data_IF_944994309784
#
_entry.id   IF_944994309784
#
_cell.length_a   1.000
_cell.length_b   1.000
_cell.length_c   1.000
_cell.angle_alpha   90.00
_cell.angle_beta   90.00
_cell.angle_gamma   90.00
#
_symmetry.space_group_name_H-M   'P 1'
#
loop_
_entity.id
_entity.type
_entity.pdbx_description
1 polymer ?
#
# COMPACT_ATOMS: atom_id res chain seq x y z
N UNK A 1 0.16 7.30 5.95
CA UNK A 1 0.63 6.08 5.13
C UNK A 1 2.43 6.44 4.75
N UNK A 2 2.22 5.45 4.96
CA UNK A 2 4.53 5.22 4.36
C UNK A 2 5.12 5.81 2.95
N UNK A 3 6.17 6.69 3.09
CA UNK A 3 6.68 6.97 1.78
C UNK A 3 7.35 5.81 1.19
N UNK A 4 7.40 4.48 1.40
CA UNK A 4 8.13 3.81 0.74
C UNK A 4 7.14 2.68 0.99
N UNK A 5 7.63 1.75 0.19
CA UNK A 5 6.55 0.31 0.17
C UNK A 5 7.29 -0.90 -1.10
N UNK A 6 7.28 -1.81 -0.81
CA UNK A 6 8.00 -2.47 -1.40
C UNK A 6 7.45 -3.20 -2.65
N UNK A 7 7.51 -3.80 -3.82
CA UNK A 7 6.39 -3.79 -5.27
C UNK A 7 5.64 -5.13 -4.34
N UNK A 8 4.38 -5.01 -4.67
CA UNK A 8 3.28 -6.02 -4.53
C UNK A 8 2.76 -6.12 -2.89
N UNK A 9 3.59 -5.52 -2.28
CA UNK A 9 3.18 -4.79 -0.38
C UNK A 9 1.83 -4.38 -0.26
N UNK A 10 1.03 -4.86 0.44
CA UNK A 10 -0.45 -3.93 0.89
C UNK A 10 -0.09 -3.23 2.08
N UNK A 11 -0.47 -2.26 2.28
CA UNK A 11 -0.52 -0.95 3.02
C UNK A 11 -1.61 -0.88 3.83
N UNK A 12 -2.16 -0.28 4.98
CA UNK A 12 -3.28 -0.24 4.90
C UNK A 12 -3.53 1.66 5.36
N UNK A 13 -4.23 2.19 5.27
CA UNK A 13 -4.15 3.91 4.84
C UNK A 13 -5.95 4.46 5.51
N UNK A 14 -6.17 5.28 5.66
CA UNK A 14 -7.36 6.27 6.25
C UNK A 14 -7.05 7.27 5.35
N UNK A 15 -8.39 8.00 4.57
CA UNK A 15 -8.98 9.36 4.33
C UNK A 15 -9.59 9.56 4.59
N UNK A 16 -9.86 10.94 5.02
CA UNK A 16 -10.59 11.75 6.19
C UNK A 16 -11.51 12.59 4.77
N UNK A 17 -12.88 12.87 4.79
CA UNK A 17 -13.65 13.68 3.68
C UNK A 17 -14.88 14.45 5.16
N UNK A 18 -15.26 15.61 4.33
CA UNK A 18 -16.40 16.11 5.42
C UNK A 18 -17.84 16.77 3.34
N UNK A 19 -18.34 16.37 4.14
CA UNK A 19 -19.79 16.35 3.84
C UNK A 19 -20.15 17.87 3.45
N UNK A 20 -19.62 18.87 2.61
CA UNK A 20 -19.92 20.33 2.67
C UNK A 20 -21.03 20.70 1.89
N UNK A 21 -22.26 19.62 1.45
CA UNK A 21 -23.47 19.86 0.30
C UNK A 21 -24.47 19.82 1.58
N UNK A 22 -25.59 19.68 0.94
CA UNK A 22 -27.15 20.00 1.24
C UNK A 22 -27.47 18.82 1.38
N UNK A 23 -27.04 17.48 0.90
CA UNK A 23 -27.31 16.22 0.70
C UNK A 23 -26.14 15.23 1.28
N UNK A 24 -27.29 14.15 1.91
CA UNK A 24 -27.24 12.86 3.21
C UNK A 24 -26.09 12.08 2.61
N UNK A 25 -24.56 11.78 2.43
CA UNK A 25 -23.86 10.35 1.68
C UNK A 25 -24.87 9.33 2.04
N UNK A 26 -24.99 8.44 1.22
CA UNK A 26 -26.35 7.39 2.07
C UNK A 26 -25.03 5.67 2.03
N UNK A 27 -24.39 5.29 2.05
CA UNK A 27 -24.23 4.12 2.29
C UNK A 27 -24.77 3.46 1.17
N UNK A 28 -24.42 2.92 0.24
CA UNK A 28 -25.03 1.74 -1.08
C UNK A 28 -25.25 2.53 -1.90
N UNK A 29 -25.71 3.54 -1.64
CA UNK A 29 -25.98 4.68 -2.79
C UNK A 29 -25.23 5.08 -3.96
N UNK A 30 -24.20 4.35 -3.96
CA UNK A 30 -23.33 4.89 -5.43
C UNK A 30 -21.77 6.00 -4.74
N UNK A 31 -22.44 6.25 -3.49
CA UNK A 31 -21.14 7.29 -2.96
C UNK A 31 -19.78 6.38 -2.33
N UNK A 32 -18.88 6.77 -2.57
CA UNK A 32 -17.43 6.23 -2.77
C UNK A 32 -16.09 6.95 -2.90
N UNK A 33 -14.80 6.93 -2.04
CA UNK A 33 -13.92 7.36 -2.13
C UNK A 33 -13.25 6.73 -3.45
N UNK A 34 -12.67 7.41 -4.61
CA UNK A 34 -11.85 6.97 -5.70
C UNK A 34 -10.33 7.23 -5.71
N UNK A 35 -9.69 6.21 -5.89
CA UNK A 35 -8.41 6.93 -6.25
C UNK A 35 -7.92 7.61 -7.12
N UNK A 36 -7.30 8.10 -7.32
CA UNK A 36 -6.76 9.30 -8.50
C UNK A 36 -5.37 9.43 -8.51
N UNK A 37 -4.81 9.78 -9.64
CA UNK A 37 -3.56 9.89 -9.73
C UNK A 37 -2.79 8.92 -10.73
N UNK A 38 -1.49 8.45 -10.36
CA UNK A 38 -1.22 7.25 -10.83
C UNK A 38 -1.41 6.07 -10.12
N UNK A 39 -2.07 5.40 -10.67
CA UNK A 39 -3.18 4.52 -9.91
C UNK A 39 -2.84 3.25 -10.72
N UNK A 40 -1.79 3.24 -11.61
CA UNK A 40 -1.44 2.44 -12.19
C UNK A 40 -0.87 0.73 -11.64
N UNK A 41 -1.55 -0.11 -11.42
CA UNK A 41 -1.69 -0.94 -11.01
C UNK A 41 -1.73 -1.58 -8.97
N UNK A 42 -2.04 -0.43 -8.60
CA UNK A 42 -2.45 -0.43 -7.22
C UNK A 42 -4.14 -0.87 -7.20
N UNK A 43 -4.27 -1.12 -6.11
CA UNK A 43 -5.79 -1.94 -5.62
C UNK A 43 -5.85 -2.49 -4.50
N UNK A 44 -7.18 -1.51 -3.86
CA UNK A 44 -8.37 -1.84 -4.61
C UNK A 44 -8.33 0.06 -5.29
N UNK A 45 -8.87 0.37 -6.50
CA UNK A 45 -9.19 1.45 -7.16
C UNK A 45 -10.04 2.36 -6.45
N UNK A 46 -10.86 1.70 -5.38
CA UNK A 46 -11.87 2.61 -4.94
C UNK A 46 -12.31 1.84 -3.55
N UNK A 47 -13.18 2.65 -2.93
CA UNK A 47 -13.72 2.14 -1.24
C UNK A 47 -14.92 2.91 -1.07
N UNK A 48 -15.99 2.27 -0.84
CA UNK A 48 -17.46 2.53 -0.86
C UNK A 48 -17.54 2.85 0.57
N UNK A 49 -18.05 3.77 1.03
CA UNK A 49 -19.15 4.69 2.65
C UNK A 49 -18.90 3.66 3.56
N UNK A 50 -18.31 3.59 4.96
CA UNK A 50 -18.70 3.11 5.28
C UNK A 50 -19.91 3.15 6.09
N UNK A 51 -20.46 4.35 6.18
CA UNK A 51 -21.60 4.93 6.70
C UNK A 51 -22.24 5.97 6.39
N UNK A 52 -23.54 6.14 6.89
CA UNK A 52 -24.37 7.04 5.97
C UNK A 52 -23.39 8.64 6.72
N UNK A 53 -23.84 9.77 6.06
CA UNK A 53 -22.72 10.73 6.16
C UNK A 53 -23.94 12.08 5.84
N UNK A 54 -24.49 12.82 6.92
CA UNK A 54 -25.27 13.96 6.61
C UNK A 54 -24.49 15.14 6.28
N UNK A 55 -25.13 16.20 5.87
CA UNK A 55 -24.48 17.67 5.65
C UNK A 55 -23.80 17.97 6.90
N UNK A 56 -22.97 18.30 6.85
CA UNK A 56 -21.76 18.81 7.75
C UNK A 56 -20.92 17.57 8.36
N UNK A 57 -21.55 16.40 8.52
CA UNK A 57 -20.44 15.42 8.89
C UNK A 57 -19.12 14.93 8.09
N UNK A 58 -19.12 14.47 8.67
CA UNK A 58 -17.22 13.59 8.48
C UNK A 58 -17.10 11.92 8.24
N UNK A 59 -16.91 11.51 7.39
CA UNK A 59 -16.25 10.08 7.38
C UNK A 59 -14.78 10.04 7.17
N UNK A 60 -14.16 8.55 7.77
CA UNK A 60 -12.90 8.49 7.44
C UNK A 60 -13.15 6.56 6.65
N UNK A 61 -12.38 7.01 5.37
CA UNK A 61 -12.21 5.92 5.01
C UNK A 61 -11.02 5.18 5.07
N UNK A 62 -11.24 3.95 5.50
CA UNK A 62 -10.56 3.08 5.59
C UNK A 62 -10.21 1.93 4.58
N UNK A 63 -8.82 1.59 4.09
CA UNK A 63 -8.55 1.01 2.67
C UNK A 63 -7.28 0.02 2.92
N UNK A 64 -7.37 -0.52 2.18
CA UNK A 64 -5.90 -1.85 2.12
C UNK A 64 -5.31 -1.84 0.77
N UNK A 65 -4.15 -0.88 0.08
CA UNK A 65 -3.40 -0.70 -0.66
C UNK A 65 -2.70 -1.75 -1.33
N UNK A 66 -2.52 -2.57 -1.72
CA UNK A 66 -1.57 -3.14 -2.97
C UNK A 66 -0.79 -2.35 -3.63
N UNK A 67 0.22 -2.15 -3.66
CA UNK A 67 1.57 -1.92 -4.42
C UNK A 67 1.24 -2.55 -5.69
N UNK A 68 1.89 -1.92 -6.70
CA UNK A 68 2.25 -2.45 -8.05
C UNK A 68 3.76 -3.56 -8.15
N UNK A 69 3.76 -4.43 -9.12
CA UNK A 69 4.87 -4.44 -9.13
C UNK A 69 6.15 -3.74 -9.74
N UNK A 70 5.84 -2.71 -10.76
CA UNK A 70 6.50 -2.01 -10.91
C UNK A 70 7.15 -0.73 -9.92
N UNK A 71 8.58 -0.68 -10.00
CA UNK A 71 9.12 0.38 -9.28
C UNK A 71 9.08 1.38 -9.32
N UNK A 72 9.19 2.27 -8.59
CA UNK A 72 8.81 4.01 -9.21
C UNK A 72 7.86 4.59 -8.35
N UNK A 73 8.01 5.95 -8.39
CA UNK A 73 7.69 6.98 -7.55
C UNK A 73 5.97 7.11 -7.97
N UNK A 74 5.14 6.68 -7.24
CA UNK A 74 3.18 7.15 -7.67
C UNK A 74 2.74 8.17 -6.71
N UNK A 75 1.85 9.34 -7.38
CA UNK A 75 0.93 10.09 -6.70
C UNK A 75 -0.18 9.55 -6.82
N UNK A 76 -0.61 9.23 -5.83
CA UNK A 76 -2.15 9.36 -4.75
C UNK A 76 -2.55 10.10 -4.23
N UNK A 77 -3.78 9.76 -4.72
CA UNK A 77 -4.52 11.03 -4.54
C UNK A 77 -6.10 10.18 -4.09
N UNK A 78 -7.05 10.84 -3.17
CA UNK A 78 -8.45 10.22 -2.97
C UNK A 78 -9.44 10.95 -3.74
N UNK A 79 -10.71 11.47 -4.39
CA UNK A 79 -11.28 11.86 -4.41
C UNK A 79 -12.80 11.31 -4.19
N UNK A 80 -13.80 11.98 -3.76
CA UNK A 80 -15.14 11.58 -3.85
C UNK A 80 -16.07 11.27 -5.29
N UNK A 81 -16.71 10.24 -5.36
CA UNK A 81 -17.74 9.83 -6.55
C UNK A 81 -18.76 9.41 -5.97
N UNK A 82 -19.90 9.81 -6.69
CA UNK A 82 -21.25 9.39 -6.77
C UNK A 82 -21.64 8.71 -7.91
N UNK A 83 -22.84 8.46 -8.66
CA UNK A 83 -23.64 8.00 -9.57
C UNK A 83 -23.48 8.69 -10.85
N UNK A 84 -22.94 10.44 -10.33
CA UNK A 84 -22.63 11.37 -11.69
C UNK A 84 -21.41 11.44 -11.78
N UNK A 85 -20.63 11.31 -11.09
CA UNK A 85 -19.33 10.94 -11.28
C UNK A 85 -18.06 11.80 -10.15
N UNK A 86 -17.03 12.13 -10.32
CA UNK A 86 -16.22 12.77 -9.74
C UNK A 86 -16.54 14.49 -9.08
N UNK A 87 -16.61 14.53 -7.14
CA UNK A 87 -17.29 15.84 -6.73
C UNK A 87 -16.06 16.09 -5.68
N UNK A 88 -15.97 17.15 -4.84
CA UNK A 88 -15.50 17.96 -3.96
C UNK A 88 -14.00 18.02 -4.18
N UNK A 89 -13.39 18.70 -3.48
CA UNK A 89 -11.68 18.40 -3.56
C UNK A 89 -11.16 17.30 -3.42
N UNK A 90 -10.16 17.16 -3.91
CA UNK A 90 -9.37 16.07 -3.66
C UNK A 90 -8.55 15.69 -2.63
N UNK A 91 -7.97 14.66 -1.53
CA UNK A 91 -7.16 14.68 -0.68
C UNK A 91 -5.43 15.12 -0.58
N UNK A 92 -5.00 15.33 0.24
CA UNK A 92 -3.72 15.47 -0.03
C UNK A 92 -2.84 14.18 -0.67
N UNK A 93 -1.77 14.81 -1.49
CA UNK A 93 -1.09 14.20 -2.76
C UNK A 93 -0.02 13.07 -1.63
N UNK A 94 -0.25 12.36 -2.13
CA UNK A 94 0.95 10.88 -1.41
C UNK A 94 1.72 10.80 -1.99
N UNK A 95 2.85 11.06 -2.10
CA UNK A 95 4.09 10.17 -2.78
C UNK A 95 4.13 9.05 -2.58
N UNK A 96 4.27 7.73 -2.92
CA UNK A 96 4.55 6.40 -2.82
C UNK A 96 5.99 6.12 -3.44
N UNK A 97 6.88 5.96 -2.89
CA UNK A 97 8.13 5.34 -3.89
C UNK A 97 7.60 3.51 -3.89
N UNK A 98 7.03 2.93 -4.84
CA UNK A 98 7.20 1.59 -4.72
C UNK A 98 9.23 1.09 -5.13
N UNK A 99 9.48 0.41 -4.22
CA UNK A 99 10.94 -0.41 -4.39
C UNK A 99 10.71 -1.86 -4.88
N UNK A 100 11.51 -2.00 -5.93
CA UNK A 100 11.83 -3.28 -6.59
C UNK A 100 12.85 -4.40 -4.90
N UNK A 101 12.71 -5.09 -4.61
CA UNK A 101 13.54 -6.12 -4.06
C UNK A 101 15.02 -5.70 -5.12
N UNK A 102 16.09 -5.75 -4.33
CA UNK A 102 17.17 -6.08 -5.34
C UNK A 102 17.30 -6.93 -6.26
N UNK A 103 17.89 -6.62 -7.64
CA UNK A 103 17.68 -8.09 -8.53
C UNK A 103 18.93 -9.12 -7.79
N UNK A 104 18.09 -10.48 -7.97
CA UNK A 104 18.89 -11.48 -7.65
C UNK A 104 19.70 -11.96 -8.58
N UNK A 105 20.86 -11.38 -8.38
CA UNK A 105 21.73 -12.00 -9.81
C UNK A 105 22.28 -13.52 -8.74
N UNK A 106 22.25 -14.49 -9.33
CA UNK A 106 22.40 -15.76 -9.11
C UNK A 106 23.87 -15.88 -8.32
N UNK A 107 23.68 -15.85 -6.71
CA UNK A 107 25.08 -15.43 -6.06
C UNK A 107 25.75 -14.01 -6.28
N UNK A 108 24.91 -12.86 -5.61
CA UNK A 108 26.25 -12.05 -5.04
C UNK A 108 25.00 -10.44 -4.21
N UNK A 109 24.32 -10.71 -3.40
CA UNK A 109 24.36 -9.58 -2.18
C UNK A 109 25.40 -8.76 -2.61
N UNK A 110 25.45 -7.57 -2.68
CA UNK A 110 26.87 -6.61 -3.27
C UNK A 110 27.51 -6.87 -1.53
N UNK A 111 28.75 -6.47 -1.23
CA UNK A 111 29.34 -7.10 -0.25
C UNK A 111 29.09 -8.28 0.35
N UNK A 112 29.67 -9.30 0.10
CA UNK A 112 30.31 -10.99 0.66
C UNK A 112 28.71 -11.37 1.43
N UNK A 113 26.91 -10.84 1.42
CA UNK A 113 26.32 -11.46 2.14
C UNK A 113 25.48 -12.53 1.14
N UNK A 114 25.52 -13.33 1.40
CA UNK A 114 24.27 -15.02 0.79
C UNK A 114 23.21 -14.40 0.96
N UNK A 115 22.37 -13.95 0.47
CA UNK A 115 20.79 -13.72 0.30
C UNK A 115 19.90 -14.94 -0.40
N UNK A 116 18.96 -15.89 0.38
CA UNK A 116 18.57 -16.90 -0.22
C UNK A 116 16.78 -16.45 -0.21
N UNK A 117 16.32 -16.62 -1.24
CA UNK A 117 14.70 -16.01 -1.68
C UNK A 117 14.11 -17.59 -2.05
N UNK A 118 12.64 -17.06 -1.84
CA UNK A 118 11.30 -18.25 -2.11
C UNK A 118 11.20 -17.93 -3.12
N UNK A 119 10.08 -18.48 -3.84
CA UNK A 119 9.45 -18.42 -5.11
C UNK A 119 8.45 -17.54 -5.25
N UNK A 120 8.15 -16.55 -4.34
CA UNK A 120 7.33 -14.94 -4.36
C UNK A 120 8.58 -14.14 -4.46
N UNK A 121 9.69 -14.31 -4.50
CA UNK A 121 10.96 -13.55 -4.33
C UNK A 121 11.01 -12.45 -2.83
N UNK A 122 10.71 -13.27 -2.14
CA UNK A 122 10.58 -12.68 -0.11
C UNK A 122 12.01 -13.53 -0.04
N UNK A 123 13.02 -12.46 1.35
CA UNK A 123 14.19 -12.76 1.66
C UNK A 123 14.00 -13.94 3.04
N UNK A 124 14.21 -15.02 2.54
CA UNK A 124 14.27 -16.29 3.39
C UNK A 124 15.20 -16.22 4.25
N UNK A 125 16.75 -15.90 4.23
CA UNK A 125 17.78 -15.70 4.51
C UNK A 125 18.99 -14.42 4.13
N UNK A 126 19.60 -14.27 5.08
CA UNK A 126 20.71 -13.20 4.25
C UNK A 126 21.90 -14.00 5.98
N UNK A 127 23.41 -14.23 5.06
CA UNK A 127 24.59 -14.42 5.83
C UNK A 127 25.24 -13.12 5.97
N UNK A 128 25.96 -12.43 6.85
CA UNK A 128 26.51 -11.52 6.96
C UNK A 128 28.02 -12.31 7.44
N UNK A 129 29.55 -11.67 6.46
CA UNK A 129 30.03 -12.60 6.74
C UNK A 129 31.00 -12.08 8.14
N UNK A 130 30.84 -10.70 9.09
CA UNK A 130 30.90 -10.65 10.44
C UNK A 130 30.17 -10.53 11.59
N UNK A 131 28.85 -10.80 11.07
CA UNK A 131 27.88 -11.30 12.20
C UNK A 131 26.74 -11.92 12.34
N UNK A 132 27.14 -13.19 11.15
CA UNK A 132 26.46 -14.64 11.44
C UNK A 132 25.40 -14.30 10.45
N UNK A 133 24.35 -15.38 10.25
CA UNK A 133 23.19 -15.97 9.60
C UNK A 133 21.87 -15.31 10.08
N UNK A 134 20.95 -14.13 10.00
CA UNK A 134 19.68 -14.17 9.96
C UNK A 134 19.11 -14.81 9.20
N UNK A 135 17.85 -15.75 9.61
CA UNK A 135 16.84 -16.44 8.87
C UNK A 135 15.55 -15.82 8.87
N UNK A 136 14.64 -15.50 8.11
CA UNK A 136 13.57 -15.05 8.24
C UNK A 136 12.46 -15.71 7.60
N UNK A 137 11.80 -15.59 8.16
CA UNK A 137 10.69 -16.53 7.22
C UNK A 137 9.17 -15.32 7.57
N UNK A 138 8.63 -15.21 6.57
CA UNK A 138 7.73 -14.57 5.98
C UNK A 138 5.80 -15.39 6.50
N UNK A 139 4.89 -14.79 7.04
CA UNK A 139 3.78 -15.45 6.28
C UNK A 139 2.81 -15.29 5.49
N UNK A 140 1.95 -16.05 5.33
CA UNK A 140 1.53 -15.98 3.62
C UNK A 140 0.74 -14.69 3.04
N UNK A 141 0.33 -14.32 3.71
CA UNK A 141 0.22 -12.30 3.81
C UNK A 141 1.81 -12.05 3.15
N UNK A 142 2.37 -12.47 3.34
CA UNK A 142 4.23 -12.11 2.87
C UNK A 142 5.10 -11.23 4.30
N UNK A 143 4.28 -10.84 5.40
CA UNK A 143 4.66 -10.38 6.62
C UNK A 143 5.67 -10.94 7.49
N UNK A 144 6.78 -10.27 7.91
CA UNK A 144 7.64 -10.45 8.88
C UNK A 144 7.28 -11.33 9.90
N UNK A 145 7.30 -12.92 9.87
CA UNK A 145 6.28 -13.69 10.48
C UNK A 145 7.71 -13.87 11.79
N UNK A 146 8.93 -13.82 11.58
CA UNK A 146 9.79 -14.17 12.33
C UNK A 146 11.19 -14.32 12.06
N UNK A 147 12.32 -13.92 12.85
CA UNK A 147 13.65 -13.78 12.21
C UNK A 147 14.32 -14.26 13.57
N UNK A 148 15.69 -15.07 12.92
CA UNK A 148 16.30 -15.11 14.13
C UNK A 148 17.66 -15.23 13.47
N UNK A 149 18.86 -14.25 14.43
CA UNK A 149 19.88 -14.65 13.88
C UNK A 149 21.04 -15.73 14.62
N UNK A 150 21.96 -16.12 14.34
CA UNK A 150 22.38 -17.04 14.52
C UNK A 150 24.50 -16.86 14.01
N UNK A 151 25.01 -16.79 15.67
CA UNK A 151 26.53 -16.33 15.24
C UNK A 151 27.14 -17.87 15.18
#
# INVERSE_FOLDING_TARGET
MPAQLPTGRSVTGSVRFTNTGNVTWRQGQGYRAVLVGDTRGWSPGEVGLPSDVPPGGSVDFNFSLRAPLGAGGYNLRWRMRDGAGDFGNESSNQVVQVVAPPPVEHGVCLAARRCVYDANQQLCKVMEPESGSTVMAYDAAGNLAWSASGQ
#
